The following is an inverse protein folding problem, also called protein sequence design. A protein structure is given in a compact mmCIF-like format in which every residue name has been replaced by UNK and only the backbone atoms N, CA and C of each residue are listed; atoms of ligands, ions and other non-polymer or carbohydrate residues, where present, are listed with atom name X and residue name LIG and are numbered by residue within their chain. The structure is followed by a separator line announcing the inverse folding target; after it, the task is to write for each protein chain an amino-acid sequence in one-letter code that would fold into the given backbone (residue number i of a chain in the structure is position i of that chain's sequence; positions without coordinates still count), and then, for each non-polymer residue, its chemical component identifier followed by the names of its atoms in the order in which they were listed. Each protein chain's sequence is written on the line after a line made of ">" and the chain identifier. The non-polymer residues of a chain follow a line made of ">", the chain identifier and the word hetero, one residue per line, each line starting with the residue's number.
data_IF_978173122727
#
_entry.id   IF_978173122727
#
_cell.length_a   1.000
_cell.length_b   1.000
_cell.length_c   1.000
_cell.angle_alpha   90.00
_cell.angle_beta   90.00
_cell.angle_gamma   90.00
#
_symmetry.space_group_name_H-M   'P 1'
#
loop_
_entity.id
_entity.type
_entity.pdbx_description
1 polymer ?
#
# COMPACT_ATOMS: atom_id res chain seq x y z
N UNK A 1 -10.08 -14.49 -15.80
CA UNK A 1 -9.60 -12.89 -14.89
C UNK A 1 -7.90 -12.92 -14.25
N UNK A 2 -7.64 -12.41 -14.22
CA UNK A 2 -6.50 -12.30 -13.10
C UNK A 2 -6.61 -11.46 -11.74
N UNK A 3 -6.84 -12.64 -10.35
CA UNK A 3 -6.79 -11.94 -9.29
C UNK A 3 -6.02 -11.46 -8.75
N UNK A 4 -6.70 -10.15 -8.66
CA UNK A 4 -6.09 -9.17 -8.02
C UNK A 4 -5.62 -9.06 -6.59
N UNK A 5 -4.25 -8.39 -5.65
CA UNK A 5 -4.39 -8.50 -4.59
C UNK A 5 -3.95 -7.61 -3.82
N UNK A 6 -4.07 -7.46 -2.58
CA UNK A 6 -4.79 -6.61 -2.00
C UNK A 6 -3.48 -6.73 -0.81
N UNK A 7 -2.72 -5.75 -0.01
CA UNK A 7 -1.68 -5.67 1.08
C UNK A 7 -1.93 -5.03 2.07
N UNK A 8 -2.10 -4.76 2.87
CA UNK A 8 -2.34 -4.50 4.32
C UNK A 8 -0.90 -4.30 5.12
N UNK A 9 -0.34 -2.63 5.33
CA UNK A 9 0.86 -2.47 6.10
C UNK A 9 0.11 -1.52 7.30
N UNK A 10 0.52 -1.92 8.93
CA UNK A 10 -0.04 -1.57 9.69
C UNK A 10 0.97 -1.30 10.88
N UNK A 11 0.88 -0.77 11.59
CA UNK A 11 1.82 -0.23 12.72
C UNK A 11 1.64 0.98 13.54
N UNK A 12 2.67 1.50 14.50
CA UNK A 12 2.29 2.75 15.03
C UNK A 12 2.77 3.69 13.68
N UNK A 13 2.46 5.00 14.48
CA UNK A 13 2.49 6.17 14.05
C UNK A 13 4.21 6.33 13.80
N UNK A 14 5.25 6.74 12.58
CA UNK A 14 6.93 6.84 12.88
C UNK A 14 7.40 5.51 12.05
N UNK A 15 7.00 4.27 12.26
CA UNK A 15 7.04 3.02 11.72
C UNK A 15 7.63 2.60 10.69
N UNK A 16 7.43 3.58 9.60
CA UNK A 16 7.57 3.18 8.32
C UNK A 16 6.85 3.01 7.36
N UNK A 17 5.73 2.50 7.88
CA UNK A 17 4.55 2.37 6.96
C UNK A 17 4.23 2.76 5.42
N UNK A 18 4.06 4.38 5.78
CA UNK A 18 4.23 4.25 4.31
C UNK A 18 4.96 4.21 3.38
N UNK A 19 6.49 4.78 3.72
CA UNK A 19 7.56 4.17 2.80
C UNK A 19 7.35 2.78 2.56
N UNK A 20 7.27 1.90 3.67
CA UNK A 20 6.97 0.55 3.08
C UNK A 20 5.96 0.22 2.28
N UNK A 21 5.03 0.74 2.34
CA UNK A 21 3.50 0.97 1.40
C UNK A 21 4.16 1.20 -0.20
N UNK A 22 4.70 2.55 0.00
CA UNK A 22 5.31 3.10 -1.67
C UNK A 22 5.79 2.13 -2.24
N UNK A 23 7.24 2.14 -1.31
CA UNK A 23 8.31 0.76 -2.23
C UNK A 23 7.25 -0.21 -2.80
N UNK A 24 6.68 -1.34 -1.98
CA UNK A 24 6.27 -2.44 -2.01
C UNK A 24 5.01 -2.45 -3.31
N UNK A 25 4.54 -1.07 -3.43
CA UNK A 25 3.85 -0.75 -5.03
C UNK A 25 5.06 -0.29 -6.26
N UNK A 26 5.88 0.11 -5.68
CA UNK A 26 6.73 0.98 -6.82
C UNK A 26 7.22 -0.66 -7.57
N UNK A 27 8.11 -1.53 -6.98
CA UNK A 27 8.65 -2.13 -7.04
C UNK A 27 8.20 -4.24 -7.34
N UNK A 28 6.49 -3.75 -7.64
CA UNK A 28 5.49 -4.43 -7.58
C UNK A 28 5.74 -5.31 -8.71
N UNK A 29 5.46 -6.27 -9.37
CA UNK A 29 5.54 -7.26 -10.68
C UNK A 29 3.93 -6.94 -11.10
N UNK A 30 3.13 -6.29 -10.50
CA UNK A 30 1.84 -6.05 -11.18
C UNK A 30 1.97 -4.82 -12.40
N UNK A 31 1.51 -5.12 -13.49
CA UNK A 31 1.28 -4.54 -14.22
C UNK A 31 0.50 -2.74 -14.12
N UNK A 32 -0.10 -3.30 -12.97
CA UNK A 32 -0.78 -2.29 -12.16
C UNK A 32 -0.90 -2.35 -10.61
N UNK A 33 -0.06 -1.41 -10.11
CA UNK A 33 -0.28 -0.87 -8.65
C UNK A 33 -0.47 0.09 -8.17
N UNK A 34 -1.24 0.31 -6.85
CA UNK A 34 -1.11 1.01 -5.85
C UNK A 34 -1.13 1.55 -4.59
N UNK A 35 -0.40 2.77 -3.84
CA UNK A 35 -0.71 2.71 -2.56
C UNK A 35 -1.64 3.71 -2.15
N UNK A 36 -2.53 3.46 -1.25
CA UNK A 36 -3.10 4.46 -0.46
C UNK A 36 -3.29 4.62 0.84
N UNK A 37 -3.47 5.25 1.25
CA UNK A 37 -3.55 5.75 2.62
C UNK A 37 -5.40 5.79 3.13
N UNK A 38 -5.21 4.94 4.74
CA UNK A 38 -6.32 4.78 5.29
C UNK A 38 -7.13 6.11 5.91
N UNK A 39 -6.26 6.98 5.85
CA UNK A 39 -6.75 8.04 6.47
C UNK A 39 -7.08 9.13 5.63
N UNK A 40 -6.96 8.76 4.15
CA UNK A 40 -7.65 9.61 3.19
C UNK A 40 -9.21 9.89 2.89
N UNK A 41 -9.57 8.75 3.68
CA UNK A 41 -11.10 8.29 3.92
C UNK A 41 -12.10 8.62 4.78
N UNK A 42 -11.14 9.34 5.83
CA UNK A 42 -11.74 9.72 6.92
C UNK A 42 -12.18 11.63 6.50
N UNK A 43 -13.44 11.89 6.47
CA UNK A 43 -13.94 13.16 6.63
C UNK A 43 -14.69 13.57 7.96
#
# INVERSE_FOLDING_TARGET
>A
MNQGRIIVITGSPGTGKTTTASIVAKESNMDKSVHMHTDDFFH
#
